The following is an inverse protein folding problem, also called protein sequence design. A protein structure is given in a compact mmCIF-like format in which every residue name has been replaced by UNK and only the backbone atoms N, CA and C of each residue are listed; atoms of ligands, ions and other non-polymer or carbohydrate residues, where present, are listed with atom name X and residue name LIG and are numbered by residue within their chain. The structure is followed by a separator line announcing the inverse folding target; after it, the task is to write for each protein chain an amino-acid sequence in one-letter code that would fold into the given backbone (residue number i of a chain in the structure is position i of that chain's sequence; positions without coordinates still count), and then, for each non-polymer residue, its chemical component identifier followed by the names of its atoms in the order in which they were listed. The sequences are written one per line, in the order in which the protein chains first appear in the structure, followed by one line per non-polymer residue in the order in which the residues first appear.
data_IF_816368460220
#
_entry.id   IF_816368460220
#
_cell.length_a   1.000
_cell.length_b   1.000
_cell.length_c   1.000
_cell.angle_alpha   90.00
_cell.angle_beta   90.00
_cell.angle_gamma   90.00
#
_symmetry.space_group_name_H-M   'P 1'
#
loop_
_entity.id
_entity.type
_entity.pdbx_description
1 polymer ?
#
# COMPACT_ATOMS: atom_id res chain seq x y z
N UNK A 1 -60.91 30.29 -46.46
CA UNK A 1 -60.73 30.68 -44.83
C UNK A 1 -59.37 29.78 -44.71
N UNK A 2 -58.61 30.29 -44.93
CA UNK A 2 -57.34 29.98 -44.88
C UNK A 2 -56.16 29.96 -43.58
N UNK A 3 -56.21 29.42 -42.30
CA UNK A 3 -56.07 29.84 -41.26
C UNK A 3 -54.31 29.57 -41.48
N UNK A 4 -53.37 30.11 -40.83
CA UNK A 4 -51.98 30.42 -40.89
C UNK A 4 -51.25 30.52 -39.59
N UNK A 5 -51.12 28.94 -39.11
CA UNK A 5 -50.69 28.61 -37.54
C UNK A 5 -49.04 29.21 -37.72
N UNK A 6 -48.78 30.17 -36.38
CA UNK A 6 -47.41 30.22 -36.61
C UNK A 6 -46.58 29.72 -35.52
N UNK A 7 -45.16 29.02 -36.39
CA UNK A 7 -45.13 27.85 -35.26
C UNK A 7 -43.03 29.40 -34.45
N UNK A 8 -43.77 29.19 -33.30
CA UNK A 8 -42.85 29.65 -32.61
C UNK A 8 -41.73 28.68 -31.85
N UNK A 9 -40.81 29.27 -32.35
CA UNK A 9 -39.25 28.09 -32.00
C UNK A 9 -38.90 28.59 -30.51
N UNK A 10 -39.44 28.69 -29.29
CA UNK A 10 -38.45 28.08 -28.39
C UNK A 10 -36.89 27.66 -28.29
N UNK A 11 -35.55 28.62 -28.32
CA UNK A 11 -34.75 28.55 -28.16
C UNK A 11 -34.36 28.13 -27.10
N UNK A 12 -34.17 27.12 -25.79
CA UNK A 12 -34.02 26.78 -24.85
C UNK A 12 -32.57 26.65 -24.77
N UNK A 13 -32.01 27.84 -24.00
CA UNK A 13 -30.09 27.49 -23.85
C UNK A 13 -29.49 27.16 -23.10
N UNK A 14 -29.05 25.93 -23.06
CA UNK A 14 -28.89 25.19 -22.30
C UNK A 14 -27.52 25.69 -21.59
N UNK A 15 -27.17 26.50 -20.50
CA UNK A 15 -26.13 26.96 -19.91
C UNK A 15 -25.33 25.66 -19.09
N UNK A 16 -24.62 25.49 -19.93
CA UNK A 16 -23.80 24.08 -19.68
C UNK A 16 -22.97 25.15 -18.45
N UNK A 17 -23.10 24.01 -17.21
CA UNK A 17 -21.58 24.80 -16.03
C UNK A 17 -20.38 24.50 -16.66
N UNK A 18 -19.60 24.92 -16.56
CA UNK A 18 -17.82 24.75 -16.82
C UNK A 18 -17.70 23.48 -16.43
N UNK A 19 -17.59 22.59 -16.43
CA UNK A 19 -16.64 21.48 -15.26
C UNK A 19 -14.99 22.08 -14.69
N UNK A 20 -15.33 21.91 -13.85
CA UNK A 20 -14.21 22.69 -13.11
C UNK A 20 -13.03 21.70 -13.74
N UNK A 21 -12.27 22.39 -14.50
CA UNK A 21 -10.71 21.18 -14.68
C UNK A 21 -10.13 20.87 -13.20
N UNK A 22 -9.94 19.73 -13.34
CA UNK A 22 -8.70 18.80 -12.30
C UNK A 22 -7.54 20.04 -12.34
N UNK A 23 -6.78 20.28 -11.25
CA UNK A 23 -5.73 20.36 -11.31
C UNK A 23 -4.64 19.47 -11.53
N UNK A 24 -3.40 19.50 -12.47
CA UNK A 24 -2.42 18.58 -12.85
C UNK A 24 -1.04 19.02 -12.70
N UNK A 25 0.02 17.87 -12.25
CA UNK A 25 1.37 18.26 -12.37
C UNK A 25 1.50 17.41 -13.27
N UNK A 26 3.23 17.91 -13.62
CA UNK A 26 4.12 17.06 -14.60
C UNK A 26 4.55 16.27 -14.14
N UNK A 27 5.29 15.48 -14.74
CA UNK A 27 5.84 14.12 -14.27
C UNK A 27 7.08 14.10 -15.52
N UNK A 28 8.09 14.28 -15.36
CA UNK A 28 9.30 14.17 -16.19
C UNK A 28 10.61 13.45 -15.65
N UNK A 29 11.03 12.33 -16.82
CA UNK A 29 11.97 11.90 -16.74
C UNK A 29 12.66 10.84 -17.73
N UNK A 30 13.71 10.18 -17.67
CA UNK A 30 14.04 9.31 -18.72
C UNK A 30 14.26 8.47 -17.98
N UNK A 31 14.45 7.03 -18.98
CA UNK A 31 15.10 5.68 -18.72
C UNK A 31 16.48 5.09 -19.25
N UNK A 32 16.80 4.59 -18.22
CA UNK A 32 18.24 4.26 -18.94
C UNK A 32 18.48 2.89 -18.74
N UNK A 33 19.87 2.24 -19.14
CA UNK A 33 20.34 0.67 -18.30
C UNK A 33 21.87 0.60 -18.53
N UNK A 34 22.73 0.17 -17.61
CA UNK A 34 23.98 0.39 -18.14
C UNK A 34 24.40 -0.65 -19.58
N UNK A 35 23.93 -1.63 -19.23
CA UNK A 35 24.68 -2.78 -20.41
C UNK A 35 24.79 -2.33 -21.86
N UNK A 36 25.62 -2.38 -21.92
CA UNK A 36 26.41 -2.24 -23.51
C UNK A 36 25.74 -2.92 -24.82
N UNK A 37 23.91 -2.85 -24.73
CA UNK A 37 23.17 -3.97 -25.54
C UNK A 37 22.28 -2.86 -26.16
N UNK A 38 22.17 -2.89 -27.49
CA UNK A 38 21.21 -2.30 -28.49
C UNK A 38 20.01 -2.81 -28.05
N UNK A 39 19.02 -1.74 -28.12
CA UNK A 39 17.38 -2.14 -28.02
C UNK A 39 17.20 -2.09 -29.36
N UNK A 40 16.26 -3.10 -29.94
CA UNK A 40 15.94 -3.29 -30.84
C UNK A 40 14.30 -2.65 -31.30
N UNK A 41 14.54 -1.76 -32.75
CA UNK A 41 13.33 -1.19 -33.17
C UNK A 41 12.41 -1.25 -32.93
N UNK A 42 12.14 -1.86 -32.45
CA UNK A 42 10.72 -2.47 -31.95
C UNK A 42 10.41 -2.00 -30.54
N UNK A 43 11.34 -1.64 -29.85
CA UNK A 43 11.51 -1.66 -28.54
C UNK A 43 10.41 -0.16 -28.06
N UNK A 44 10.04 -0.63 -27.04
CA UNK A 44 8.69 0.47 -26.27
C UNK A 44 8.69 0.89 -25.23
N UNK A 45 8.76 2.23 -24.49
CA UNK A 45 9.18 3.01 -23.48
C UNK A 45 7.64 2.85 -22.84
N UNK A 46 7.36 2.20 -21.47
CA UNK A 46 6.29 2.22 -20.86
C UNK A 46 6.35 2.90 -19.60
N UNK A 47 5.09 4.00 -19.35
CA UNK A 47 5.35 4.53 -17.80
C UNK A 47 3.95 4.68 -17.41
N UNK A 48 3.47 3.80 -16.43
CA UNK A 48 2.23 3.57 -15.87
C UNK A 48 2.51 4.87 -14.33
N UNK A 49 1.46 5.39 -14.25
CA UNK A 49 0.86 6.21 -12.36
C UNK A 49 -0.15 5.73 -12.32
N UNK A 50 -0.50 4.72 -11.17
CA UNK A 50 -1.49 4.56 -10.38
C UNK A 50 -1.88 4.61 -8.89
N UNK A 51 -2.53 5.09 -8.93
CA UNK A 51 -2.99 5.49 -7.61
C UNK A 51 -3.69 4.45 -6.65
N UNK A 52 -3.99 5.00 -4.83
CA UNK A 52 -4.69 4.44 -4.08
C UNK A 52 -5.65 3.36 -4.96
N UNK A 53 -5.59 2.25 -4.69
CA UNK A 53 -6.99 0.97 -5.11
C UNK A 53 -6.58 0.82 -7.08
N UNK A 54 -5.31 0.73 -7.29
CA UNK A 54 -4.54 0.81 -8.40
C UNK A 54 -5.11 1.34 -9.38
N UNK A 55 -5.78 2.50 -9.52
CA UNK A 55 -6.42 3.38 -10.40
C UNK A 55 -5.22 3.27 -11.28
N UNK A 56 -5.70 3.61 -12.72
CA UNK A 56 -4.75 3.97 -13.92
C UNK A 56 -4.70 6.23 -13.92
N UNK A 57 -3.37 6.42 -13.27
CA UNK A 57 -3.81 8.27 -13.20
C UNK A 57 -3.67 8.34 -14.83
N UNK A 58 -2.21 7.74 -15.63
CA UNK A 58 -2.17 8.66 -16.37
C UNK A 58 -0.69 7.03 -17.08
N UNK A 59 -1.10 7.19 -18.59
CA UNK A 59 0.01 5.81 -19.01
C UNK A 59 0.67 6.62 -20.23
N UNK A 60 1.83 6.47 -20.44
CA UNK A 60 2.78 6.69 -21.62
C UNK A 60 3.11 5.12 -22.46
N UNK A 61 2.97 5.29 -23.34
CA UNK A 61 3.30 3.89 -24.37
C UNK A 61 3.97 4.51 -25.62
N UNK A 62 5.27 4.29 -25.87
CA UNK A 62 5.77 5.06 -27.14
C UNK A 62 6.64 3.86 -27.66
N UNK A 63 6.74 3.83 -29.13
CA UNK A 63 7.86 3.28 -29.60
C UNK A 63 9.08 3.97 -29.39
N UNK A 64 10.27 3.48 -29.44
CA UNK A 64 11.73 4.29 -29.36
C UNK A 64 11.87 4.66 -30.76
N UNK A 65 11.47 3.89 -31.74
CA UNK A 65 11.41 4.59 -32.93
C UNK A 65 13.20 4.38 -33.12
N UNK A 66 13.58 2.80 -33.18
CA UNK A 66 15.24 3.29 -33.06
C UNK A 66 16.31 4.29 -32.00
N UNK A 67 15.51 4.48 -31.59
CA UNK A 67 16.39 5.58 -30.28
C UNK A 67 17.14 4.73 -29.05
N UNK A 68 18.09 5.21 -29.47
CA UNK A 68 18.97 4.56 -27.60
C UNK A 68 18.62 4.93 -25.95
N UNK A 69 18.63 4.35 -25.60
CA UNK A 69 18.99 4.84 -23.43
C UNK A 69 19.78 6.27 -23.54
N UNK A 70 19.61 7.34 -23.28
CA UNK A 70 18.39 7.20 -22.21
C UNK A 70 17.48 7.69 -23.05
N UNK A 71 16.07 6.90 -22.64
CA UNK A 71 14.84 7.79 -23.09
C UNK A 71 13.73 8.71 -22.34
N UNK A 72 13.10 9.56 -23.12
CA UNK A 72 12.47 10.45 -22.59
C UNK A 72 10.99 10.14 -22.10
N UNK A 73 10.11 10.38 -21.00
CA UNK A 73 8.87 10.28 -20.83
C UNK A 73 8.46 11.66 -20.18
N UNK A 74 7.26 11.69 -19.90
CA UNK A 74 6.55 12.76 -19.51
C UNK A 74 5.00 12.44 -19.30
N UNK A 75 4.58 12.45 -18.35
CA UNK A 75 3.29 12.07 -17.84
C UNK A 75 2.45 13.50 -17.06
N UNK A 76 1.04 13.70 -17.49
CA UNK A 76 0.67 14.45 -16.25
C UNK A 76 -0.26 13.89 -15.98
N UNK A 77 -0.69 13.70 -14.06
CA UNK A 77 -1.61 13.13 -13.40
C UNK A 77 -2.57 14.41 -12.54
N UNK A 78 -3.20 14.08 -11.59
CA UNK A 78 -3.91 14.66 -10.75
C UNK A 78 -2.76 15.65 -9.88
N UNK A 79 -2.65 16.62 -9.17
CA UNK A 79 -2.01 17.16 -8.01
C UNK A 79 -2.68 16.76 -6.46
N UNK A 80 -4.34 16.50 -6.38
CA UNK A 80 -4.61 15.73 -5.36
C UNK A 80 -4.63 13.93 -4.70
N UNK A 81 -3.37 13.48 -5.43
CA UNK A 81 -3.24 11.83 -5.48
C UNK A 81 -2.31 12.30 -5.11
N UNK A 82 -1.57 10.91 -3.91
CA UNK A 82 -0.45 9.75 -3.84
C UNK A 82 -0.44 9.12 -5.06
N UNK A 83 0.83 8.81 -6.03
CA UNK A 83 0.50 7.80 -6.93
C UNK A 83 1.91 7.09 -6.91
N UNK A 84 2.13 5.96 -7.28
CA UNK A 84 3.27 5.01 -7.49
C UNK A 84 3.41 5.11 -9.39
N UNK A 85 4.90 5.63 -9.62
CA UNK A 85 5.39 5.67 -10.88
C UNK A 85 5.78 4.25 -11.35
N UNK A 86 5.71 3.57 -12.25
CA UNK A 86 6.23 2.15 -12.91
C UNK A 86 7.08 2.65 -14.28
N UNK A 87 8.36 2.29 -14.60
CA UNK A 87 8.90 2.70 -15.91
C UNK A 87 9.88 1.42 -16.07
N UNK A 88 9.13 1.21 -17.28
CA UNK A 88 9.83 -0.22 -18.36
C UNK A 88 10.43 0.49 -19.79
N UNK A 89 10.89 -0.66 -20.11
CA UNK A 89 11.24 -0.73 -21.92
C UNK A 89 10.81 -2.33 -22.02
N UNK A 90 9.88 -2.21 -23.12
CA UNK A 90 9.29 -3.36 -23.28
C UNK A 90 9.45 -3.91 -24.87
N UNK A 91 9.50 -5.04 -25.58
CA UNK A 91 9.52 -5.51 -27.09
C UNK A 91 8.91 -7.10 -26.89
N UNK A 92 8.86 -7.39 -28.23
CA UNK A 92 8.11 -8.60 -28.05
C UNK A 92 6.90 -8.78 -27.38
N UNK A 93 5.96 -8.02 -26.53
CA UNK A 93 5.04 -7.64 -25.84
C UNK A 93 5.24 -8.15 -24.39
N UNK A 94 6.53 -8.05 -23.89
CA UNK A 94 7.27 -8.49 -22.78
C UNK A 94 8.11 -7.00 -22.37
N UNK A 95 7.86 -7.22 -21.11
CA UNK A 95 8.56 -6.18 -20.35
C UNK A 95 10.48 -6.90 -20.12
N UNK A 96 11.08 -6.06 -20.55
CA UNK A 96 12.66 -6.61 -20.35
C UNK A 96 13.55 -5.82 -19.56
N UNK A 97 13.16 -4.82 -19.85
CA UNK A 97 13.73 -3.65 -18.86
C UNK A 97 12.95 -2.90 -17.27
N UNK A 98 12.89 -3.09 -16.07
CA UNK A 98 12.64 -2.01 -15.32
C UNK A 98 13.20 -1.13 -14.14
N UNK A 99 13.07 -0.11 -13.88
CA UNK A 99 13.32 0.79 -13.75
C UNK A 99 12.06 0.51 -11.77
N UNK A 100 13.35 0.80 -10.73
CA UNK A 100 12.40 0.44 -9.44
C UNK A 100 11.54 1.67 -9.43
N UNK A 101 10.26 1.63 -8.81
CA UNK A 101 9.18 2.16 -8.59
C UNK A 101 9.56 3.39 -7.95
N UNK A 102 8.78 4.46 -8.31
CA UNK A 102 8.84 5.93 -7.45
C UNK A 102 7.34 6.12 -7.23
N UNK A 103 7.57 6.23 -5.56
CA UNK A 103 6.41 7.05 -4.94
C UNK A 103 6.63 8.46 -5.11
N UNK A 104 5.18 8.97 -5.55
CA UNK A 104 4.73 10.40 -5.83
C UNK A 104 4.11 10.97 -5.08
N UNK A 105 4.77 11.95 -3.99
CA UNK A 105 4.19 12.47 -3.06
C UNK A 105 2.74 13.47 -3.46
N UNK A 106 1.82 13.21 -2.44
CA UNK A 106 0.79 14.73 -3.30
C UNK A 106 1.30 15.84 -3.41
N UNK A 107 0.76 16.76 -4.15
CA UNK A 107 1.13 18.14 -4.25
C UNK A 107 1.25 18.61 -5.80
N UNK A 108 0.81 20.06 -5.72
CA UNK A 108 1.04 20.51 -7.31
C UNK A 108 2.42 20.93 -7.64
N UNK A 109 3.33 20.59 -7.19
CA UNK A 109 4.43 21.10 -8.22
C UNK A 109 5.13 20.03 -9.24
N UNK A 110 5.46 20.88 -10.69
CA UNK A 110 6.11 19.68 -11.32
C UNK A 110 7.28 18.97 -10.74
N UNK A 111 7.38 16.89 -10.88
CA UNK A 111 8.42 16.43 -10.40
C UNK A 111 9.29 16.19 -11.95
N UNK A 112 10.52 16.20 -11.78
CA UNK A 112 11.74 16.16 -12.85
C UNK A 112 12.38 15.27 -12.04
N UNK A 113 12.15 13.61 -12.62
CA UNK A 113 12.86 12.68 -11.44
C UNK A 113 14.58 12.23 -12.14
N UNK A 114 14.91 12.93 -13.12
CA UNK A 114 16.00 12.65 -14.28
C UNK A 114 16.39 11.41 -14.90
N UNK A 115 17.17 10.55 -14.65
CA UNK A 115 17.54 9.20 -15.34
C UNK A 115 17.29 8.52 -14.61
N UNK A 116 16.16 7.59 -14.21
CA UNK A 116 15.68 6.54 -13.83
C UNK A 116 16.98 4.68 -14.46
N UNK A 117 17.43 4.66 -13.56
CA UNK A 117 18.30 3.31 -13.73
C UNK A 117 17.67 2.05 -13.60
N UNK A 118 17.02 1.65 -14.96
CA UNK A 118 16.41 0.01 -15.52
C UNK A 118 17.54 -1.04 -15.24
N UNK A 119 17.07 -2.29 -14.49
CA UNK A 119 17.56 -3.11 -14.36
C UNK A 119 17.08 -4.39 -15.36
N UNK A 120 17.74 -5.32 -15.58
CA UNK A 120 16.57 -6.58 -16.73
C UNK A 120 15.71 -6.77 -15.49
N UNK A 121 14.37 -7.12 -16.58
CA UNK A 121 13.26 -8.12 -16.07
C UNK A 121 13.12 -9.27 -16.05
N UNK A 122 12.74 -9.78 -15.36
CA UNK A 122 12.07 -11.40 -15.30
C UNK A 122 10.75 -11.59 -14.54
N UNK A 123 9.93 -11.59 -15.53
CA UNK A 123 8.54 -12.45 -15.21
C UNK A 123 8.53 -13.57 -14.12
N UNK A 124 8.20 -13.88 -12.91
CA UNK A 124 8.43 -15.11 -11.76
C UNK A 124 7.00 -15.27 -12.01
N UNK A 125 6.60 -16.55 -13.18
CA UNK A 125 5.07 -17.24 -12.41
C UNK A 125 4.92 -17.94 -11.10
N UNK A 126 4.22 -17.72 -10.53
CA UNK A 126 3.39 -18.31 -9.01
C UNK A 126 4.51 -17.95 -7.93
N UNK A 127 4.22 -16.54 -7.18
CA UNK A 127 5.22 -16.01 -6.63
C UNK A 127 4.84 -16.47 -5.17
N UNK A 128 5.76 -16.84 -4.18
CA UNK A 128 5.26 -16.95 -2.88
C UNK A 128 6.10 -15.39 -1.58
N UNK A 129 4.70 -14.89 -0.94
CA UNK A 129 5.41 -14.09 -0.27
C UNK A 129 6.14 -14.43 1.07
N UNK A 130 7.15 -13.81 1.51
CA UNK A 130 7.83 -13.86 2.57
C UNK A 130 7.87 -12.59 3.49
N UNK A 131 8.23 -12.90 5.25
CA UNK A 131 8.16 -11.66 6.13
C UNK A 131 9.67 -12.32 6.16
N UNK A 132 10.58 -11.17 5.94
CA UNK A 132 11.90 -11.33 6.31
C UNK A 132 11.97 -10.02 7.22
N UNK A 133 12.24 -10.19 8.57
CA UNK A 133 12.08 -9.34 9.61
C UNK A 133 11.78 -7.99 9.31
N UNK A 134 10.71 -8.04 9.07
CA UNK A 134 9.59 -6.90 8.31
C UNK A 134 9.53 -6.38 7.08
N UNK A 135 10.60 -6.71 6.36
CA UNK A 135 10.69 -6.74 4.99
C UNK A 135 9.57 -7.95 4.11
N UNK A 136 8.42 -7.35 3.43
CA UNK A 136 7.82 -8.49 2.16
C UNK A 136 8.74 -8.21 1.34
N UNK A 137 9.16 -9.61 0.73
CA UNK A 137 9.32 -10.41 -0.62
C UNK A 137 8.74 -11.18 -1.35
N UNK A 138 8.40 -11.13 -2.57
CA UNK A 138 7.90 -12.17 -3.48
C UNK A 138 8.85 -12.84 -3.88
N UNK A 139 8.79 -14.31 -3.23
CA UNK A 139 9.77 -14.99 -4.35
C UNK A 139 9.21 -15.98 -5.62
N UNK A 140 9.27 -15.93 -6.62
CA UNK A 140 9.13 -16.58 -7.59
C UNK A 140 10.11 -17.49 -8.38
N UNK A 141 9.92 -18.52 -9.11
CA UNK A 141 10.58 -19.24 -9.90
C UNK A 141 10.44 -19.19 -11.35
N UNK A 142 11.43 -19.78 -12.21
CA UNK A 142 11.74 -19.37 -13.43
C UNK A 142 13.02 -20.52 -13.95
N UNK A 143 12.26 -21.44 -14.55
CA UNK A 143 13.38 -22.46 -14.65
C UNK A 143 14.18 -23.06 -13.35
N UNK A 144 15.30 -22.89 -13.36
CA UNK A 144 16.44 -23.28 -12.17
C UNK A 144 16.78 -22.07 -11.60
N UNK A 145 15.92 -21.01 -11.60
CA UNK A 145 16.30 -19.37 -10.86
C UNK A 145 15.20 -18.93 -9.94
N UNK A 146 15.93 -18.43 -9.19
CA UNK A 146 14.75 -17.85 -8.19
C UNK A 146 14.77 -16.21 -8.50
N UNK A 147 13.58 -15.33 -8.35
CA UNK A 147 13.35 -14.24 -8.63
C UNK A 147 12.72 -14.23 -7.41
N UNK A 148 13.80 -13.03 -6.68
CA UNK A 148 13.45 -12.22 -5.72
C UNK A 148 12.81 -10.95 -6.00
N UNK A 149 11.73 -10.76 -5.61
CA UNK A 149 10.94 -9.03 -5.90
C UNK A 149 10.30 -8.37 -4.67
N UNK A 150 11.11 -7.07 -4.67
CA UNK A 150 10.82 -6.77 -3.18
C UNK A 150 10.18 -5.22 -3.59
N UNK A 151 9.48 -4.81 -3.13
CA UNK A 151 8.15 -3.74 -2.82
C UNK A 151 8.42 -3.07 -3.86
N UNK A 152 9.64 -2.14 -3.98
CA UNK A 152 10.10 -1.38 -5.11
C UNK A 152 10.02 -1.79 -6.32
N UNK A 153 10.04 -2.72 -6.69
CA UNK A 153 9.90 -3.73 -7.79
C UNK A 153 10.73 -4.32 -8.62
N UNK A 154 12.36 -3.85 -7.56
CA UNK A 154 13.69 -4.33 -7.60
C UNK A 154 13.74 -6.20 -7.63
N UNK A 155 14.44 -6.47 -8.76
CA UNK A 155 14.60 -7.76 -8.72
C UNK A 155 16.11 -8.39 -8.49
N UNK A 156 16.21 -9.37 -7.45
CA UNK A 156 17.63 -10.45 -7.33
C UNK A 156 17.39 -11.53 -8.34
N UNK A 157 18.04 -11.82 -8.99
CA UNK A 157 17.64 -13.60 -9.66
C UNK A 157 18.91 -14.08 -9.35
N UNK A 158 18.40 -15.41 -9.07
CA UNK A 158 19.80 -16.53 -8.51
C UNK A 158 19.43 -17.55 -8.79
N UNK A 159 20.76 -18.38 -9.83
CA UNK A 159 20.51 -19.93 -9.79
C UNK A 159 20.32 -20.83 -8.57
N UNK A 160 20.00 -21.73 -8.15
CA UNK A 160 20.11 -22.96 -7.62
C UNK A 160 21.83 -23.20 -7.70
N UNK A 161 22.00 -23.98 -6.47
CA UNK A 161 22.86 -24.38 -5.98
C UNK A 161 23.09 -25.05 -4.78
N UNK A 162 23.86 -26.34 -4.72
CA UNK A 162 24.01 -27.35 -4.32
C UNK A 162 23.75 -26.93 -2.73
N UNK A 163 23.33 -27.48 -1.91
CA UNK A 163 22.92 -27.83 -0.38
C UNK A 163 22.36 -28.70 0.06
N UNK A 164 22.83 -29.41 1.36
CA UNK A 164 22.25 -30.40 2.32
C UNK A 164 20.83 -30.70 2.22
N UNK A 165 20.55 -29.70 2.50
CA UNK A 165 19.10 -29.97 2.62
C UNK A 165 18.27 -28.43 2.25
N UNK A 166 17.27 -28.59 1.80
CA UNK A 166 16.46 -27.32 1.31
C UNK A 166 17.12 -26.99 -0.22
N UNK A 167 16.18 -25.96 -0.58
CA UNK A 167 16.60 -25.46 -1.86
C UNK A 167 17.30 -24.23 -2.17
N UNK A 168 18.46 -23.59 -2.04
CA UNK A 168 19.40 -22.93 -1.85
C UNK A 168 20.00 -22.23 -2.92
N UNK A 169 19.49 -20.48 -3.29
CA UNK A 169 19.58 -20.22 -4.55
C UNK A 169 20.85 -19.50 -4.08
N UNK A 170 21.81 -18.45 -4.94
CA UNK A 170 22.73 -17.78 -4.29
C UNK A 170 23.69 -17.07 -5.81
N UNK A 171 23.98 -15.70 -5.44
CA UNK A 171 24.34 -14.71 -6.51
C UNK A 171 25.85 -15.58 -7.02
N UNK A 172 26.00 -15.87 -8.22
CA UNK A 172 27.30 -16.98 -9.09
C UNK A 172 28.23 -15.94 -8.69
N UNK A 173 28.51 -14.59 -8.66
CA UNK A 173 29.45 -13.83 -8.29
C UNK A 173 30.06 -13.33 -6.75
N UNK A 174 28.73 -13.69 -5.69
CA UNK A 174 29.01 -13.48 -4.21
C UNK A 174 28.38 -14.19 -3.75
N UNK A 175 28.44 -15.32 -3.66
CA UNK A 175 27.54 -16.71 -3.18
C UNK A 175 27.21 -16.81 -1.94
N UNK A 176 28.54 -16.17 -0.93
CA UNK A 176 28.53 -16.14 0.70
C UNK A 176 27.86 -14.87 1.65
N UNK A 177 27.61 -13.82 0.46
CA UNK A 177 27.09 -12.18 0.91
C UNK A 177 25.92 -12.28 0.16
N UNK A 178 25.58 -13.21 -0.79
CA UNK A 178 24.00 -12.57 -0.92
C UNK A 178 23.62 -14.02 -2.10
N UNK A 179 22.70 -14.78 -0.92
CA UNK A 179 21.51 -16.15 -1.14
C UNK A 179 20.07 -15.88 -0.87
N UNK A 180 19.37 -16.94 -1.31
CA UNK A 180 17.88 -17.19 -0.61
C UNK A 180 17.74 -18.83 -0.09
N UNK A 181 17.83 -19.47 0.87
CA UNK A 181 17.68 -20.80 1.57
C UNK A 181 16.04 -20.97 1.87
N UNK A 182 15.39 -21.93 1.09
CA UNK A 182 14.47 -22.08 1.26
C UNK A 182 14.38 -23.74 2.41
N UNK A 183 13.37 -23.54 3.70
CA UNK A 183 13.06 -25.22 3.76
C UNK A 183 12.07 -25.05 4.36
N UNK A 184 10.79 -25.79 3.25
CA UNK A 184 8.92 -25.37 3.80
C UNK A 184 8.70 -23.77 4.67
N UNK A 185 8.36 -23.87 5.12
CA UNK A 185 7.72 -22.40 5.38
C UNK A 185 8.42 -21.65 6.31
N UNK A 186 9.88 -21.84 6.22
CA UNK A 186 10.67 -21.00 6.49
C UNK A 186 11.74 -20.68 5.26
N UNK A 187 12.20 -19.38 5.16
CA UNK A 187 13.60 -19.59 4.51
C UNK A 187 14.83 -18.29 5.43
N UNK A 188 15.89 -18.91 5.08
CA UNK A 188 17.23 -17.75 5.66
C UNK A 188 17.60 -16.78 4.25
N UNK A 189 17.38 -15.85 4.29
CA UNK A 189 18.15 -14.84 3.25
C UNK A 189 19.22 -13.82 3.37
N UNK A 190 20.33 -13.43 2.87
CA UNK A 190 21.53 -12.80 2.76
C UNK A 190 21.27 -11.69 1.83
N UNK A 191 21.17 -10.42 1.97
CA UNK A 191 20.96 -10.10 0.64
C UNK A 191 22.28 -8.93 1.10
N UNK A 192 23.61 -8.75 0.06
CA UNK A 192 24.46 -8.13 0.45
C UNK A 192 25.26 -7.91 1.23
N UNK A 193 25.39 -8.96 2.23
CA UNK A 193 25.69 -9.33 3.74
C UNK A 193 24.78 -8.89 5.20
N UNK A 194 24.00 -9.03 4.97
CA UNK A 194 22.54 -8.52 5.83
C UNK A 194 22.15 -9.78 5.72
N UNK A 195 21.84 -10.87 7.02
CA UNK A 195 21.16 -11.56 6.84
C UNK A 195 19.84 -11.59 7.77
N UNK A 196 18.87 -12.16 7.29
CA UNK A 196 17.37 -12.15 7.70
C UNK A 196 16.56 -13.47 7.68
N UNK A 197 16.25 -13.79 8.43
CA UNK A 197 14.86 -14.60 8.71
C UNK A 197 13.72 -14.72 8.27
N UNK A 198 13.22 -15.55 7.62
CA UNK A 198 12.41 -15.00 6.78
C UNK A 198 11.22 -15.94 6.97
N UNK A 199 9.77 -16.00 7.14
CA UNK A 199 8.52 -16.90 7.30
C UNK A 199 7.89 -16.28 6.49
N UNK A 200 7.18 -17.68 5.52
CA UNK A 200 6.04 -17.43 4.56
C UNK A 200 4.97 -16.61 5.33
N UNK A 201 4.48 -15.51 4.15
CA UNK A 201 3.21 -14.86 4.54
C UNK A 201 2.39 -15.99 4.20
N UNK A 202 1.41 -16.60 5.03
CA UNK A 202 0.19 -17.53 4.56
C UNK A 202 -0.38 -16.45 3.62
N UNK A 203 -0.83 -16.95 2.19
CA UNK A 203 -1.74 -15.76 1.49
C UNK A 203 -2.66 -15.97 2.29
N UNK A 204 -3.01 -14.76 2.68
CA UNK A 204 -4.03 -14.22 2.69
C UNK A 204 -4.13 -14.11 1.45
N UNK A 205 -5.36 -14.28 0.92
CA UNK A 205 -5.82 -14.08 -0.16
C UNK A 205 -6.41 -12.47 0.28
N UNK A 206 -5.48 -11.16 -0.44
CA UNK A 206 -5.87 -10.24 0.25
C UNK A 206 -6.90 -9.61 1.26
N UNK A 207 -6.89 -9.74 2.02
CA UNK A 207 -7.70 -9.43 2.98
C UNK A 207 -9.12 -8.56 2.52
N UNK A 208 -10.50 -9.16 1.94
CA UNK A 208 -10.94 -8.63 1.00
C UNK A 208 -11.53 -6.89 1.88
N UNK A 209 -10.90 -6.03 0.68
CA UNK A 209 -11.19 -4.75 0.73
C UNK A 209 -12.56 -4.69 1.71
N UNK A 210 -12.89 -3.53 2.71
CA UNK A 210 -14.51 -3.86 3.19
C UNK A 210 -14.37 -2.25 3.75
N UNK A 211 -15.66 -2.39 3.11
CA UNK A 211 -16.75 -0.96 3.46
C UNK A 211 -17.53 -1.03 4.47
N UNK A 212 -18.10 -0.28 5.13
CA UNK A 212 -19.47 -0.55 5.98
C UNK A 212 -19.49 1.21 6.70
N UNK A 213 -21.01 0.93 6.61
CA UNK A 213 -21.84 1.95 7.40
C UNK A 213 -23.17 1.68 8.63
N UNK A 214 -23.11 2.42 9.98
CA UNK A 214 -23.91 2.00 10.65
C UNK A 214 -25.56 2.38 10.43
N UNK A 215 -25.77 3.97 10.23
CA UNK A 215 -27.24 4.40 9.60
C UNK A 215 -27.38 4.93 9.02
N UNK A 216 -28.41 3.82 7.65
CA UNK A 216 -28.64 2.86 7.63
C UNK A 216 -27.48 1.91 7.66
N UNK A 217 -27.45 0.71 8.38
CA UNK A 217 -26.70 -0.29 8.25
C UNK A 217 -25.96 -1.05 6.90
N UNK A 218 -24.54 -1.21 6.43
CA UNK A 218 -24.61 -1.49 5.11
C UNK A 218 -23.18 -2.21 5.20
N UNK A 219 -22.67 -2.94 4.31
CA UNK A 219 -20.99 -3.76 4.18
C UNK A 219 -20.66 -4.09 2.99
N UNK A 220 -19.95 -3.46 2.05
CA UNK A 220 -19.48 -3.81 0.67
C UNK A 220 -18.37 -4.76 0.83
N UNK A 221 -17.71 -5.61 0.82
CA UNK A 221 -16.71 -7.01 0.65
C UNK A 221 -16.18 -7.20 -0.74
N UNK A 222 -15.04 -6.51 -1.21
CA UNK A 222 -14.43 -6.44 -2.68
C UNK A 222 -13.17 -7.46 -2.41
N UNK A 223 -13.26 -8.64 -3.14
CA UNK A 223 -12.34 -9.40 -3.90
C UNK A 223 -11.63 -9.86 -4.96
N UNK A 224 -10.87 -8.87 -5.33
CA UNK A 224 -10.37 -8.78 -6.26
C UNK A 224 -11.34 -7.61 -6.92
N UNK A 225 -11.90 -8.29 -8.35
CA UNK A 225 -13.29 -7.19 -9.04
C UNK A 225 -14.82 -7.40 -8.75
N UNK A 226 -14.36 -8.62 -7.65
CA UNK A 226 -15.86 -8.98 -7.42
C UNK A 226 -16.11 -8.51 -5.85
N UNK A 227 -17.21 -7.76 -6.16
CA UNK A 227 -18.36 -7.37 -4.50
C UNK A 227 -19.90 -8.08 -4.32
N UNK A 228 -19.51 -7.59 -3.01
CA UNK A 228 -20.88 -8.55 -2.20
C UNK A 228 -21.15 -6.74 -1.49
N UNK A 229 -22.66 -6.72 -1.71
CA UNK A 229 -23.07 -5.36 -0.93
C UNK A 229 -24.29 -5.94 -0.10
N UNK A 230 -24.31 -6.15 1.25
CA UNK A 230 -25.33 -6.99 2.06
C UNK A 230 -25.54 -5.29 2.69
N UNK A 231 -27.16 -4.96 2.83
CA UNK A 231 -28.07 -3.99 3.27
C UNK A 231 -29.07 -4.44 4.17
N UNK A 232 -29.07 -4.01 5.41
CA UNK A 232 -30.05 -4.40 6.05
C UNK A 232 -31.55 -4.59 6.12
N UNK A 233 -32.22 -6.05 6.17
CA UNK A 233 -33.65 -6.08 5.60
C UNK A 233 -33.50 -6.11 3.73
N UNK A 234 -32.61 -6.47 3.15
CA UNK A 234 -32.72 -6.57 1.75
C UNK A 234 -31.36 -8.01 1.44
N UNK A 235 -31.72 -8.37 -0.11
CA UNK A 235 -30.71 -9.64 -0.56
C UNK A 235 -29.81 -8.93 -0.51
N UNK A 236 -28.71 -9.99 -0.74
CA UNK A 236 -27.64 -9.38 -1.02
C UNK A 236 -27.00 -9.00 -2.58
N UNK A 237 -26.62 -7.92 -3.11
CA UNK A 237 -26.28 -7.28 -4.03
C UNK A 237 -25.00 -8.16 -5.02
N UNK A 238 -24.61 -8.93 -5.49
CA UNK A 238 -23.11 -9.26 -6.02
C UNK A 238 -23.44 -8.94 -7.48
N UNK A 239 -22.04 -8.08 -7.65
CA UNK A 239 -21.60 -7.81 -9.15
C UNK A 239 -19.77 -7.89 -8.83
N UNK A 240 -19.37 -7.67 -10.23
CA UNK A 240 -18.07 -7.46 -10.76
C UNK A 240 -17.84 -5.55 -10.82
N UNK A 241 -16.78 -5.39 -10.37
CA UNK A 241 -16.71 -3.78 -10.10
C UNK A 241 -15.87 -3.45 -11.82
N UNK A 242 -16.40 -1.94 -12.41
CA UNK A 242 -15.87 -1.46 -13.04
C UNK A 242 -14.73 -1.12 -12.66
N UNK A 243 -13.50 -0.60 -13.73
CA UNK A 243 -12.48 -0.37 -13.67
C UNK A 243 -12.77 1.42 -12.72
N UNK A 244 -11.74 1.81 -12.12
CA UNK A 244 -11.90 2.72 -11.12
C UNK A 244 -11.14 3.56 -11.65
N UNK A 245 -12.26 5.07 -11.36
CA UNK A 245 -11.64 6.59 -11.27
C UNK A 245 -11.42 7.32 -10.57
N UNK A 246 -10.26 7.96 -10.79
CA UNK A 246 -9.64 9.50 -10.00
C UNK A 246 -10.57 10.38 -10.06
N UNK A 247 -11.20 10.71 -8.88
CA UNK A 247 -12.46 12.15 -9.07
C UNK A 247 -12.23 12.79 -7.49
N UNK A 248 -11.84 13.90 -7.73
CA UNK A 248 -11.72 14.88 -6.34
C UNK A 248 -11.50 14.77 -5.28
N UNK A 249 -9.86 14.13 -5.27
CA UNK A 249 -9.72 13.74 -4.36
C UNK A 249 -9.71 11.96 -3.96
N UNK A 250 -10.65 11.20 -4.47
CA UNK A 250 -11.86 10.25 -4.08
C UNK A 250 -11.61 9.14 -5.28
N UNK A 251 -11.36 7.66 -5.03
CA UNK A 251 -11.26 6.33 -5.99
C UNK A 251 -12.84 6.44 -6.06
N UNK A 252 -13.27 6.34 -7.68
CA UNK A 252 -14.94 6.34 -7.90
C UNK A 252 -15.29 4.85 -8.90
N UNK A 253 -16.09 4.34 -8.23
CA UNK A 253 -16.70 3.26 -9.15
C UNK A 253 -18.29 3.82 -9.65
N UNK A 254 -18.43 3.53 -11.00
CA UNK A 254 -19.73 4.07 -11.00
C UNK A 254 -20.26 2.32 -11.63
N UNK A 255 -20.85 1.94 -10.78
CA UNK A 255 -21.50 0.24 -11.16
C UNK A 255 -23.30 0.87 -11.92
N UNK A 256 -23.27 0.34 -13.22
CA UNK A 256 -24.61 0.60 -13.54
C UNK A 256 -25.84 -0.55 -13.32
N UNK A 257 -25.08 -2.00 -12.96
CA UNK A 257 -26.45 -2.53 -12.55
C UNK A 257 -25.63 -3.33 -11.22
N UNK A 258 -26.76 -2.56 -9.90
CA UNK A 258 -27.96 -1.94 -10.25
C UNK A 258 -27.33 -0.82 -10.04
N UNK A 259 -27.31 0.85 -10.89
CA UNK A 259 -26.99 1.96 -10.40
C UNK A 259 -26.81 2.40 -9.46
N UNK A 260 -25.38 2.44 -9.03
CA UNK A 260 -24.64 2.95 -7.84
C UNK A 260 -23.10 3.76 -8.30
N UNK A 261 -22.98 4.46 -7.07
CA UNK A 261 -21.96 4.77 -7.56
C UNK A 261 -20.89 4.33 -5.87
N UNK A 262 -19.55 3.83 -5.87
CA UNK A 262 -19.12 3.45 -4.74
C UNK A 262 -17.83 4.73 -4.89
N UNK A 263 -17.61 5.54 -3.60
CA UNK A 263 -16.68 6.64 -3.67
C UNK A 263 -15.89 6.19 -2.18
N UNK A 264 -14.22 5.98 -2.47
CA UNK A 264 -13.71 5.91 -1.16
C UNK A 264 -12.62 6.84 -0.81
N UNK A 265 -12.22 7.72 -0.21
CA UNK A 265 -11.05 8.91 -0.34
C UNK A 265 -10.29 8.37 0.54
N UNK A 266 -9.13 8.52 0.35
CA UNK A 266 -7.96 8.52 1.57
C UNK A 266 -7.75 9.36 2.83
N UNK A 267 -8.84 9.14 3.37
CA UNK A 267 -8.61 9.97 4.36
C UNK A 267 -9.23 9.42 5.58
N UNK A 268 -8.73 9.35 6.99
CA UNK A 268 -8.85 8.60 8.40
C UNK A 268 -10.57 8.81 8.70
N UNK A 269 -11.16 7.37 8.93
CA UNK A 269 -12.68 7.72 8.84
C UNK A 269 -13.12 6.68 10.30
N UNK A 270 -13.43 7.53 11.21
CA UNK A 270 -13.19 7.32 12.62
C UNK A 270 -15.00 6.62 12.55
N UNK A 271 -15.19 5.18 12.95
CA UNK A 271 -16.07 4.44 12.62
C UNK A 271 -17.67 4.64 14.03
N UNK A 272 -18.49 5.07 13.57
CA UNK A 272 -19.34 5.90 14.70
C UNK A 272 -19.66 4.87 15.31
N UNK A 273 -19.74 3.67 15.11
CA UNK A 273 -20.28 2.57 16.50
C UNK A 273 -19.52 2.37 17.18
N UNK A 274 -18.05 2.20 16.75
CA UNK A 274 -16.57 1.78 17.63
C UNK A 274 -16.06 2.75 17.58
N UNK A 275 -15.89 3.68 17.33
CA UNK A 275 -14.70 5.26 16.86
C UNK A 275 -13.43 4.11 16.47
N UNK A 276 -13.30 3.01 15.52
CA UNK A 276 -12.00 1.78 15.01
C UNK A 276 -11.73 3.35 13.97
N UNK A 277 -10.96 3.52 14.10
CA UNK A 277 -10.20 4.63 12.69
C UNK A 277 -9.73 3.61 11.75
N UNK A 278 -10.21 3.88 10.38
CA UNK A 278 -10.07 3.21 8.99
C UNK A 278 -9.68 4.51 8.11
N UNK A 279 -8.51 3.66 7.26
CA UNK A 279 -7.60 4.30 6.26
C UNK A 279 -8.39 5.42 5.45
N UNK A 280 -9.56 4.73 4.82
CA UNK A 280 -10.61 5.71 4.14
C UNK A 280 -11.99 6.15 4.48
N UNK A 281 -12.39 7.02 4.13
CA UNK A 281 -13.75 7.82 4.36
C UNK A 281 -14.59 7.18 2.66
N UNK A 282 -15.68 6.85 2.97
CA UNK A 282 -16.16 5.82 2.12
C UNK A 282 -17.90 6.78 1.57
N UNK A 283 -18.55 6.63 0.17
CA UNK A 283 -19.55 6.92 0.69
C UNK A 283 -20.08 6.05 -0.88
N UNK A 284 -21.23 5.54 -0.47
CA UNK A 284 -22.09 4.53 -1.33
C UNK A 284 -23.57 5.28 -1.51
N UNK A 285 -23.79 5.83 -3.20
CA UNK A 285 -25.02 6.36 -3.83
C UNK A 285 -25.57 5.43 -4.56
N UNK A 286 -26.88 5.90 -4.16
CA UNK A 286 -27.94 4.38 -4.63
C UNK A 286 -28.83 4.88 -5.53
N UNK A 287 -29.26 4.39 -6.57
CA UNK A 287 -30.00 4.48 -8.08
C UNK A 287 -30.87 5.48 -7.89
N UNK A 288 -31.53 5.47 -6.41
CA UNK A 288 -32.87 6.54 -5.82
C UNK A 288 -31.98 7.80 -5.57
N UNK A 289 -30.99 7.94 -5.28
CA UNK A 289 -29.85 9.19 -4.70
C UNK A 289 -29.63 9.02 -3.36
N UNK A 290 -30.09 7.63 -2.75
CA UNK A 290 -29.30 7.91 -1.10
C UNK A 290 -28.36 7.36 -0.79
N UNK A 291 -27.59 7.86 -0.03
CA UNK A 291 -25.91 8.26 -0.31
C UNK A 291 -25.69 7.58 1.22
N UNK A 292 -24.89 6.49 1.66
CA UNK A 292 -24.96 5.94 2.88
C UNK A 292 -23.33 6.11 2.81
N UNK A 293 -23.01 6.61 4.07
CA UNK A 293 -21.76 7.15 4.16
C UNK A 293 -20.92 5.86 5.61
N UNK A 294 -19.98 5.68 5.40
CA UNK A 294 -18.90 4.62 6.04
C UNK A 294 -17.49 4.52 5.68
N UNK A 295 -17.01 3.79 6.73
CA UNK A 295 -15.63 3.78 6.70
C UNK A 295 -14.99 2.51 5.88
N UNK A 296 -14.08 2.74 5.02
CA UNK A 296 -13.68 2.15 4.53
C UNK A 296 -11.89 1.38 4.67
N UNK A 297 -11.28 0.34 4.41
CA UNK A 297 -10.12 -0.40 3.96
C UNK A 297 -9.72 -1.42 5.83
N UNK A 298 -8.84 -1.58 5.98
CA UNK A 298 -8.50 -2.75 7.10
C UNK A 298 -7.94 -1.20 8.06
N UNK A 299 -8.31 -1.41 9.25
CA UNK A 299 -7.40 -0.58 10.38
C UNK A 299 -5.83 -0.88 10.90
N UNK A 300 -5.75 -1.82 10.44
CA UNK A 300 -4.42 -2.49 10.48
C UNK A 300 -3.15 -1.49 9.46
N UNK A 301 -3.70 -1.60 8.50
CA UNK A 301 -2.74 -0.54 7.43
C UNK A 301 -2.24 0.82 7.88
N UNK A 302 -2.98 1.23 8.39
CA UNK A 302 -2.81 2.61 9.48
C UNK A 302 -1.42 2.45 10.33
N UNK A 303 -1.31 1.57 11.09
CA UNK A 303 -0.79 1.20 12.06
C UNK A 303 0.98 0.51 11.33
N UNK A 304 0.68 -0.32 10.73
CA UNK A 304 1.61 -1.00 8.96
C UNK A 304 2.47 -0.32 8.55
N UNK A 305 3.55 -0.20 8.07
CA UNK A 305 4.45 -0.02 7.14
C UNK A 305 6.08 0.61 7.96
N UNK A 306 5.73 2.13 8.24
CA UNK A 306 7.01 2.49 8.90
C UNK A 306 6.95 2.18 10.63
N UNK A 307 8.62 2.30 10.91
CA UNK A 307 8.53 2.12 12.12
C UNK A 307 7.80 3.33 13.12
N UNK A 308 7.09 3.28 14.19
CA UNK A 308 6.68 4.17 15.24
C UNK A 308 7.74 4.78 16.42
N UNK A 309 7.89 6.01 16.08
CA UNK A 309 8.72 6.17 17.56
C UNK A 309 8.23 6.80 18.57
N UNK A 310 8.34 6.22 19.91
CA UNK A 310 7.33 6.52 20.85
C UNK A 310 8.29 8.20 20.93
N UNK A 311 7.21 8.97 22.04
CA UNK A 311 7.37 10.52 22.40
C UNK A 311 6.93 10.78 23.47
N UNK A 312 5.68 9.79 23.98
CA UNK A 312 5.34 9.81 25.40
C UNK A 312 5.18 8.41 25.99
N UNK A 313 5.10 8.27 27.45
CA UNK A 313 4.52 6.92 28.03
C UNK A 313 4.10 7.62 29.31
N UNK A 314 2.36 7.24 29.07
CA UNK A 314 1.60 7.69 30.45
C UNK A 314 2.42 9.09 30.51
N UNK A 315 2.14 10.14 29.98
CA UNK A 315 2.24 11.52 30.65
C UNK A 315 3.79 12.19 30.78
N UNK A 316 4.66 10.95 30.92
CA UNK A 316 5.93 11.36 31.80
C UNK A 316 6.89 11.40 30.69
N UNK A 317 6.71 11.39 29.80
CA UNK A 317 7.66 11.75 28.52
C UNK A 317 8.40 10.45 28.30
N UNK A 318 9.68 10.48 27.58
CA UNK A 318 10.66 9.24 27.38
C UNK A 318 12.00 9.47 27.83
N UNK A 319 12.54 8.13 28.12
CA UNK A 319 14.19 8.55 28.74
C UNK A 319 14.52 9.05 27.67
N UNK A 320 16.17 9.77 27.82
CA UNK A 320 17.08 10.69 27.22
C UNK A 320 18.03 8.95 26.65
N UNK A 321 17.97 8.47 27.38
CA UNK A 321 19.27 7.07 27.53
C UNK A 321 18.81 5.89 26.38
N UNK A 322 17.40 6.02 25.81
CA UNK A 322 16.65 4.66 24.79
C UNK A 322 15.49 5.31 23.91
N UNK A 323 15.72 4.68 22.82
CA UNK A 323 14.31 4.67 21.98
C UNK A 323 13.53 4.10 21.94
N UNK A 324 12.03 4.17 22.18
CA UNK A 324 11.06 3.67 21.80
C UNK A 324 10.99 3.12 20.32
N UNK A 325 10.47 1.97 20.23
CA UNK A 325 9.95 2.45 18.69
C UNK A 325 9.13 1.38 18.89
N UNK A 326 8.03 0.84 17.75
CA UNK A 326 7.52 0.01 17.92
C UNK A 326 7.04 -0.52 16.19
N UNK A 327 6.72 -1.42 15.83
CA UNK A 327 6.84 -1.79 14.26
C UNK A 327 5.61 -2.72 14.46
N UNK A 328 4.41 -2.31 13.56
CA UNK A 328 3.59 -3.19 13.10
C UNK A 328 3.39 -4.05 11.79
N UNK A 329 3.57 -5.27 11.76
CA UNK A 329 3.98 -5.83 10.59
C UNK A 329 2.46 -6.64 9.94
N UNK A 330 2.48 -6.57 8.52
CA UNK A 330 1.19 -7.30 8.03
C UNK A 330 0.90 -8.67 8.63
N UNK A 331 1.78 -9.64 9.10
CA UNK A 331 1.16 -10.55 9.87
C UNK A 331 1.34 -10.74 11.06
N UNK A 332 0.68 -9.93 11.59
CA UNK A 332 -0.42 -10.06 12.71
C UNK A 332 1.50 -9.65 13.96
N UNK A 333 2.83 -9.42 13.54
CA UNK A 333 3.42 -9.47 14.60
C UNK A 333 3.90 -7.74 14.82
N UNK A 334 4.46 -7.95 16.11
CA UNK A 334 4.84 -6.91 16.66
C UNK A 334 6.27 -6.49 17.57
N UNK A 335 6.39 -5.82 16.88
CA UNK A 335 8.22 -5.69 17.45
C UNK A 335 8.75 -4.29 17.41
N UNK A 336 10.09 -4.29 18.24
CA UNK A 336 10.82 -3.16 18.47
C UNK A 336 11.63 -3.14 19.52
N UNK A 337 11.84 -1.80 20.13
CA UNK A 337 12.68 -1.77 21.52
C UNK A 337 12.13 -0.40 22.42
N UNK A 338 12.07 -1.24 23.68
CA UNK A 338 11.27 -0.91 24.80
C UNK A 338 12.48 0.08 25.31
N UNK A 339 12.49 1.01 24.97
CA UNK A 339 14.31 1.52 25.13
C UNK A 339 15.58 1.26 25.06
N UNK A 340 14.91 0.21 25.97
CA UNK A 340 16.78 -0.02 26.15
C UNK A 340 16.83 -2.24 25.36
N UNK A 341 15.94 -2.53 25.41
CA UNK A 341 15.73 -3.87 25.28
C UNK A 341 14.88 -4.26 23.71
N UNK A 342 15.70 -5.28 23.08
CA UNK A 342 14.50 -5.77 22.06
C UNK A 342 13.40 -6.27 22.68
N UNK A 343 11.59 -6.28 22.09
CA UNK A 343 10.80 -7.05 22.34
C UNK A 343 10.43 -7.65 21.07
N UNK A 344 9.29 -8.61 21.00
CA UNK A 344 8.25 -9.04 19.98
C UNK A 344 7.32 -9.80 20.73
N UNK A 345 6.23 -9.88 19.66
CA UNK A 345 5.41 -10.45 19.97
C UNK A 345 4.12 -10.22 18.64
N UNK A 346 2.43 -10.47 19.32
CA UNK A 346 1.62 -10.30 18.62
C UNK A 346 0.97 -8.99 18.86
N UNK A 347 0.42 -8.86 17.67
CA UNK A 347 -0.99 -7.96 17.60
C UNK A 347 -2.33 -8.83 16.90
N UNK A 348 -3.55 -8.38 17.52
CA UNK A 348 -4.68 -8.57 16.19
C UNK A 348 -5.23 -7.00 16.41
N UNK A 349 -6.14 -6.79 15.40
CA UNK A 349 -7.41 -5.84 15.32
C UNK A 349 -8.67 -6.24 15.13
N UNK A 350 -9.54 -6.35 16.27
CA UNK A 350 -10.58 -6.85 16.03
C UNK A 350 -11.96 -5.41 15.19
N UNK A 351 -12.77 -5.90 15.55
CA UNK A 351 -14.01 -5.28 14.84
C UNK A 351 -14.06 -3.96 15.82
N UNK A 352 -13.58 -3.38 17.22
CA UNK A 352 -13.89 -2.80 17.89
C UNK A 352 -12.65 -2.33 19.14
N UNK A 353 -11.29 -3.45 19.00
CA UNK A 353 -10.23 -3.46 19.74
C UNK A 353 -9.07 -3.76 18.88
N UNK A 354 -8.18 -3.09 19.23
CA UNK A 354 -6.90 -3.89 19.23
C UNK A 354 -6.16 -4.42 20.46
N UNK A 355 -5.39 -5.50 19.87
CA UNK A 355 -5.12 -6.59 21.46
C UNK A 355 -3.93 -6.87 21.05
N UNK A 356 -2.78 -7.49 22.30
CA UNK A 356 -1.76 -7.15 22.37
C UNK A 356 -1.53 -9.00 22.47
N UNK A 357 -0.97 -9.59 22.29
CA UNK A 357 -0.83 -11.62 22.68
C UNK A 357 0.66 -10.90 23.18
N UNK A 358 1.28 -12.22 23.84
CA UNK A 358 2.64 -12.70 24.34
C UNK A 358 3.57 -11.17 23.92
N UNK A 359 4.02 -10.84 24.88
CA UNK A 359 5.01 -9.98 24.16
C UNK A 359 6.39 -10.71 25.04
N UNK A 360 7.18 -10.84 24.68
CA UNK A 360 8.76 -11.05 24.92
C UNK A 360 9.89 -10.30 24.67
N UNK A 361 10.88 -10.03 26.10
CA UNK A 361 11.74 -8.92 25.63
C UNK A 361 12.85 -9.63 25.87
N UNK A 362 13.78 -8.88 25.70
CA UNK A 362 15.57 -9.39 25.76
C UNK A 362 15.77 -8.89 27.18
N UNK A 363 17.37 -9.20 28.10
CA UNK A 363 17.55 -8.41 28.97
C UNK A 363 19.29 -8.00 28.75
N UNK A 364 19.40 -6.68 28.51
CA UNK A 364 20.17 -6.19 28.07
C UNK A 364 20.58 -5.69 29.61
N UNK A 365 22.24 -4.95 29.71
CA UNK A 365 22.00 -4.35 31.28
C UNK A 365 21.75 -2.43 30.50
N UNK A 366 21.65 -1.90 31.32
CA UNK A 366 20.71 -0.28 30.83
C UNK A 366 21.12 0.59 31.80
N UNK A 367 21.30 2.05 31.67
CA UNK A 367 20.73 2.89 32.47
C UNK A 367 19.77 2.67 33.53
N UNK A 368 19.35 3.58 34.80
CA UNK A 368 18.14 3.52 35.47
C UNK A 368 17.14 3.92 35.18
N UNK A 369 17.13 4.54 34.06
CA UNK A 369 16.12 4.78 33.94
C UNK A 369 15.68 4.22 32.29
N UNK A 370 16.34 4.04 32.20
CA UNK A 370 15.59 3.23 30.69
C UNK A 370 14.77 1.64 31.52
N UNK A 371 15.80 0.70 32.16
CA UNK A 371 15.41 0.06 32.86
C UNK A 371 14.18 -0.22 33.58
N UNK A 372 13.58 0.81 34.42
CA UNK A 372 12.51 1.41 35.15
C UNK A 372 11.48 1.37 34.16
N UNK A 373 11.64 2.13 33.04
CA UNK A 373 10.75 2.34 31.82
C UNK A 373 10.27 1.06 31.03
N UNK A 374 11.13 0.40 30.98
CA UNK A 374 11.03 -0.68 29.83
C UNK A 374 9.47 -1.77 30.37
N UNK A 375 9.42 -2.41 31.54
CA UNK A 375 8.14 -2.79 32.16
C UNK A 375 7.22 -1.78 32.23
N UNK A 376 6.90 -0.87 32.45
CA UNK A 376 5.78 0.29 31.87
C UNK A 376 5.74 0.42 30.70
N UNK A 377 6.53 0.16 29.43
CA UNK A 377 6.00 0.41 28.15
C UNK A 377 5.52 -0.83 27.74
N UNK A 378 6.30 -2.28 28.19
CA UNK A 378 5.42 -3.44 27.70
C UNK A 378 4.03 -3.81 28.17
N UNK A 379 3.95 -3.08 29.48
CA UNK A 379 2.62 -2.80 30.21
C UNK A 379 1.31 -2.05 29.18
N UNK A 380 2.00 -1.14 28.94
CA UNK A 380 1.02 0.21 28.35
C UNK A 380 0.76 -0.67 26.92
N UNK A 381 1.26 -0.68 26.19
CA UNK A 381 1.55 -1.44 25.01
C UNK A 381 0.42 -2.95 25.48
N UNK A 382 0.71 -4.20 25.86
CA UNK A 382 -0.84 -4.90 26.72
C UNK A 382 -2.20 -4.15 27.40
N UNK A 383 -1.81 -2.91 27.61
CA UNK A 383 -3.31 -2.91 28.45
C UNK A 383 -3.75 -1.58 27.30
N UNK A 384 -3.37 -1.96 25.81
CA UNK A 384 -3.59 -0.61 24.49
C UNK A 384 -4.88 -1.78 24.04
N UNK A 385 -6.01 -1.00 23.84
CA UNK A 385 -7.15 -1.44 23.42
C UNK A 385 -7.81 -0.88 22.23
N UNK A 386 -7.84 0.84 21.96
CA UNK A 386 -8.07 1.11 21.28
C UNK A 386 -6.70 2.28 20.59
N UNK A 387 -6.57 2.98 19.33
CA UNK A 387 -5.62 3.54 18.67
C UNK A 387 -6.20 4.74 17.88
N UNK A 388 -5.86 5.93 17.92
CA UNK A 388 -6.63 6.95 17.32
C UNK A 388 -5.11 7.60 16.91
N UNK A 389 -5.29 8.50 16.02
CA UNK A 389 -4.28 9.89 15.04
C UNK A 389 -4.42 11.67 15.84
N UNK A 390 -3.82 11.82 16.36
CA UNK A 390 -3.84 13.23 16.42
C UNK A 390 -3.69 14.54 15.45
N UNK A 391 -4.06 15.72 15.21
CA UNK A 391 -4.38 16.54 13.95
C UNK A 391 -2.78 16.28 13.29
N UNK A 392 -1.93 16.02 13.58
CA UNK A 392 -0.20 15.87 13.27
C UNK A 392 0.03 14.55 12.21
N UNK A 393 -0.95 13.44 12.74
CA UNK A 393 -0.56 12.39 12.21
C UNK A 393 0.28 11.20 13.27
N UNK A 394 0.46 11.91 14.22
CA UNK A 394 1.05 11.32 15.81
C UNK A 394 -0.14 10.28 16.09
N UNK A 395 0.21 8.78 16.26
CA UNK A 395 -0.49 8.04 16.83
C UNK A 395 -0.32 7.93 18.31
N UNK A 396 -1.47 7.53 18.80
CA UNK A 396 -2.26 7.75 20.44
C UNK A 396 -2.54 5.81 20.39
N UNK A 397 -1.84 6.14 21.65
CA UNK A 397 -2.76 4.11 22.13
C UNK A 397 -3.23 4.86 23.31
N UNK A 398 -4.68 3.94 23.28
CA UNK A 398 -5.48 4.24 24.62
C UNK A 398 -5.63 2.97 25.21
N UNK A 399 -5.83 3.09 26.59
CA UNK A 399 -6.49 2.04 27.01
C UNK A 399 -8.24 2.03 27.18
N UNK A 400 -8.44 0.46 28.13
CA UNK A 400 -9.96 0.73 28.05
C UNK A 400 -10.71 1.59 28.89
N UNK A 401 -10.03 2.69 29.55
CA UNK A 401 -10.45 3.89 30.37
C UNK A 401 -10.89 5.46 29.13
N UNK A 402 -10.12 5.23 28.14
CA UNK A 402 -9.91 6.16 26.97
C UNK A 402 -8.79 6.76 26.85
N UNK A 403 -8.09 6.73 27.98
CA UNK A 403 -6.73 7.26 28.29
C UNK A 403 -6.03 7.27 27.80
N UNK A 404 -5.11 7.98 27.06
CA UNK A 404 -3.76 8.24 26.03
C UNK A 404 -2.71 7.60 26.86
N UNK A 405 -1.99 6.08 26.51
CA UNK A 405 -1.00 5.42 27.66
C UNK A 405 0.22 5.23 26.67
N UNK A 406 0.35 5.81 25.41
CA UNK A 406 1.66 5.60 24.44
C UNK A 406 1.14 6.76 23.40
N UNK A 407 1.81 7.62 23.00
CA UNK A 407 2.22 8.62 21.90
C UNK A 407 3.04 8.51 21.06
N UNK A 408 3.34 8.19 20.01
CA UNK A 408 4.33 8.15 19.15
C UNK A 408 4.36 8.93 17.42
N UNK A 409 4.95 8.98 16.74
CA UNK A 409 5.20 9.52 15.66
C UNK A 409 6.05 8.60 14.48
N UNK A 410 5.89 8.73 12.72
CA UNK A 410 6.92 8.40 12.08
C UNK A 410 8.05 9.36 12.33
#
# INVERSE_FOLDING_TARGET
MTQKIALAILLAASTALPAMAQETRTITGEIAYLQRIALPEVAQVRAEVRGPHDVLLAQYNQPTGGAQVPLPFTLEIPDDVTARLTVSIAFEGQVRWLAPSVDLPLGGDDIALGTLQAAPFVAAGFTSSFNCEGEIISAGFVNDTIVITREDGSQRIMPQVIAASGAKFADPDNPDQTFFWNKGDNATMRMDGILSECAVVADAQAAPWRASGFEPGWLIEITGDNYTLTRMDEDDVIGVLPEPTWQQGAVVWAISNPEMQLRAAPEVCYDNATGMPHPETVSLTLGDGTVLQGCGGNPASLLQGETWRVTDLNDLGVPSDGDGLIRFAADGSVSGQSFCNNFIGSYEIGGEAISMGHLASTLKICGAQADYREEGFLKALRDTVMFSFDASGGLELRDLAGTVIIRASR
#
